data_IF_522007428499
#
_entry.id   IF_522007428499
#
_cell.length_a   1.000
_cell.length_b   1.000
_cell.length_c   1.000
_cell.angle_alpha   90.00
_cell.angle_beta   90.00
_cell.angle_gamma   90.00
#
_symmetry.space_group_name_H-M   'P 1'
#
loop_
_entity.id
_entity.type
_entity.pdbx_description
1 polymer ?
#
# COMPACT_ATOMS: atom_id res chain seq x y z
N UNK A 1 20.22 -9.71 -4.91
CA UNK A 1 18.79 -8.86 -5.22
C UNK A 1 17.96 -9.29 -4.01
N UNK A 2 17.10 -8.61 -3.81
CA UNK A 2 15.94 -8.24 -2.42
C UNK A 2 14.80 -8.33 -3.07
N UNK A 3 13.71 -9.61 -2.54
CA UNK A 3 12.75 -9.91 -2.94
C UNK A 3 11.51 -8.88 -1.79
N UNK A 4 10.93 -8.49 -1.99
CA UNK A 4 9.75 -7.88 -1.56
C UNK A 4 8.46 -8.19 -1.72
N UNK A 5 7.92 -8.20 -0.49
CA UNK A 5 6.27 -8.93 -0.90
C UNK A 5 5.53 -8.35 0.28
N UNK A 6 4.32 -7.90 -0.36
CA UNK A 6 3.40 -7.30 0.71
C UNK A 6 2.12 -7.83 0.29
N UNK A 7 1.16 -8.80 1.22
CA UNK A 7 0.29 -9.79 1.06
C UNK A 7 -1.18 -8.29 1.89
N UNK A 8 -1.53 -8.00 1.41
CA UNK A 8 -2.91 -6.85 1.65
C UNK A 8 -4.00 -8.01 1.40
N UNK A 9 -5.12 -7.27 1.63
CA UNK A 9 -6.47 -8.04 1.42
C UNK A 9 -7.27 -8.51 0.25
N UNK A 10 -6.79 -8.11 -0.64
CA UNK A 10 -7.15 -7.82 -2.21
C UNK A 10 -6.41 -8.23 -2.87
N UNK A 11 -4.80 -7.62 -2.81
CA UNK A 11 -3.74 -7.66 -3.80
C UNK A 11 -2.62 -8.66 -3.21
N UNK A 12 -1.77 -9.03 -3.92
CA UNK A 12 -0.86 -9.34 -2.74
C UNK A 12 0.53 -8.77 -3.79
N UNK A 13 1.48 -7.60 -3.48
CA UNK A 13 2.15 -6.82 -4.43
C UNK A 13 3.99 -7.63 -4.33
N UNK A 14 4.88 -7.99 -5.47
CA UNK A 14 5.97 -8.77 -5.34
C UNK A 14 6.57 -7.75 -5.74
N UNK A 15 7.74 -7.07 -5.62
CA UNK A 15 9.10 -6.37 -6.25
C UNK A 15 10.03 -7.01 -5.71
N UNK A 16 11.14 -6.84 -6.52
CA UNK A 16 12.66 -7.33 -6.81
C UNK A 16 13.26 -6.42 -6.87
N UNK A 17 14.09 -5.77 -5.73
CA UNK A 17 15.30 -4.78 -6.13
C UNK A 17 16.18 -5.52 -6.32
N UNK A 18 17.35 -4.93 -7.52
CA UNK A 18 18.54 -4.70 -7.58
C UNK A 18 19.90 -4.67 -6.46
N UNK A 19 20.92 -4.83 -6.47
CA UNK A 19 22.03 -4.77 -5.74
C UNK A 19 22.11 -3.01 -5.22
N UNK A 20 22.12 -2.32 -6.53
CA UNK A 20 22.00 -0.67 -6.38
C UNK A 20 20.53 -0.75 -5.24
N UNK A 21 19.60 -1.26 -5.10
CA UNK A 21 18.53 -0.69 -4.71
C UNK A 21 17.32 -0.05 -5.63
N UNK A 22 17.62 -0.19 -6.68
CA UNK A 22 16.64 -0.20 -7.94
C UNK A 22 15.69 -1.14 -7.80
N UNK A 23 14.03 -0.97 -8.11
CA UNK A 23 13.14 -1.70 -8.62
C UNK A 23 13.34 -2.56 -9.50
N UNK A 24 13.56 -3.68 -10.00
CA UNK A 24 13.67 -4.24 -11.28
C UNK A 24 12.34 -4.40 -11.76
N UNK A 25 11.20 -4.93 -10.99
CA UNK A 25 10.27 -5.36 -11.53
C UNK A 25 8.98 -5.46 -10.44
N UNK A 26 7.68 -4.72 -10.52
CA UNK A 26 6.68 -4.35 -9.65
C UNK A 26 5.56 -5.56 -10.58
N UNK A 27 5.03 -6.24 -9.65
CA UNK A 27 4.11 -7.38 -9.65
C UNK A 27 2.71 -7.42 -8.79
N UNK A 28 1.53 -7.15 -9.24
CA UNK A 28 0.36 -7.54 -8.36
C UNK A 28 -0.41 -8.32 -8.82
N UNK A 29 -0.84 -9.53 -8.03
CA UNK A 29 -1.80 -10.20 -8.00
C UNK A 29 -3.00 -10.36 -7.14
N UNK A 30 -3.96 -10.98 -7.48
CA UNK A 30 -5.14 -10.93 -6.44
C UNK A 30 -4.43 -11.94 -5.11
N UNK A 31 -4.84 -11.36 -3.93
CA UNK A 31 -4.59 -12.40 -2.93
C UNK A 31 -6.04 -13.05 -2.54
N UNK A 32 -5.42 -14.39 -2.50
CA UNK A 32 -7.10 -15.21 -2.02
C UNK A 32 -6.66 -16.03 -1.28
N UNK A 33 -7.49 -16.16 0.26
CA UNK A 33 -7.08 -16.96 1.49
C UNK A 33 -7.34 -18.06 1.51
N UNK A 34 -8.09 -18.83 0.38
CA UNK A 34 -7.88 -20.05 0.15
C UNK A 34 -6.52 -20.78 -0.41
N UNK A 35 -5.62 -20.07 -1.06
CA UNK A 35 -4.28 -20.54 -1.83
C UNK A 35 -3.48 -21.46 -0.84
N UNK A 36 -3.09 -22.41 -1.15
CA UNK A 36 -2.20 -22.91 -0.56
C UNK A 36 -0.85 -22.81 -0.76
N UNK A 37 -0.09 -23.38 -0.07
CA UNK A 37 1.56 -22.90 0.01
C UNK A 37 1.95 -23.05 -1.56
N UNK A 38 1.61 -23.95 -2.04
CA UNK A 38 2.13 -24.82 -3.46
C UNK A 38 1.67 -23.51 -4.64
N UNK A 39 0.20 -23.03 -4.64
CA UNK A 39 -0.41 -22.23 -5.15
C UNK A 39 0.54 -20.71 -5.19
N UNK A 40 0.92 -20.48 -3.80
CA UNK A 40 1.99 -19.16 -3.67
C UNK A 40 2.80 -19.43 -4.30
N UNK A 41 3.70 -20.07 -4.28
CA UNK A 41 5.12 -20.73 -5.13
C UNK A 41 4.67 -20.70 -6.04
N UNK A 42 3.87 -21.45 -6.97
CA UNK A 42 3.79 -21.13 -8.62
C UNK A 42 3.55 -19.74 -8.80
N UNK A 43 2.90 -19.14 -8.10
CA UNK A 43 1.97 -17.71 -8.42
C UNK A 43 3.91 -16.84 -8.21
N UNK A 44 4.71 -16.99 -7.54
CA UNK A 44 6.12 -16.27 -7.23
C UNK A 44 6.88 -17.07 -8.06
N UNK A 45 7.13 -17.87 -8.79
CA UNK A 45 7.59 -18.68 -10.19
C UNK A 45 7.01 -17.93 -11.77
N UNK A 46 5.83 -17.96 -11.34
CA UNK A 46 5.18 -16.89 -12.32
C UNK A 46 5.52 -15.90 -12.28
N UNK A 47 4.99 -15.18 -11.59
CA UNK A 47 5.64 -13.42 -11.33
C UNK A 47 7.31 -13.41 -11.88
N UNK A 48 8.59 -14.47 -11.38
CA UNK A 48 10.02 -14.38 -11.88
C UNK A 48 10.06 -15.00 -13.30
N UNK A 49 9.10 -15.58 -13.79
CA UNK A 49 9.20 -16.11 -15.32
C UNK A 49 8.64 -15.22 -15.72
N UNK A 50 7.60 -14.59 -15.86
CA UNK A 50 7.11 -12.94 -16.66
C UNK A 50 7.69 -12.33 -16.99
N UNK A 51 8.54 -11.70 -15.79
CA UNK A 51 10.07 -10.65 -15.65
C UNK A 51 11.25 -10.92 -16.29
N UNK A 52 11.98 -12.50 -16.59
CA UNK A 52 13.04 -12.99 -17.02
C UNK A 52 13.88 -12.87 -15.86
N UNK A 53 13.35 -13.18 -14.53
CA UNK A 53 13.97 -12.79 -13.17
C UNK A 53 14.37 -14.37 -13.25
N UNK A 54 15.39 -14.84 -12.25
CA UNK A 54 16.07 -15.92 -11.01
C UNK A 54 15.45 -15.70 -10.07
N UNK A 55 14.31 -16.54 -9.37
CA UNK A 55 14.53 -16.99 -8.27
C UNK A 55 15.22 -17.00 -7.28
N UNK A 56 16.11 -18.40 -7.86
CA UNK A 56 17.07 -18.87 -6.94
C UNK A 56 18.40 -17.70 -6.86
N UNK A 57 18.45 -16.63 -7.60
CA UNK A 57 19.21 -15.34 -7.40
C UNK A 57 18.64 -14.63 -6.35
N UNK A 58 17.74 -14.78 -5.40
CA UNK A 58 17.17 -13.72 -4.02
C UNK A 58 18.55 -13.85 -3.39
N UNK A 59 19.06 -13.04 -2.97
CA UNK A 59 20.01 -12.97 -1.71
C UNK A 59 19.49 -12.60 -0.47
N UNK A 60 17.80 -11.78 -0.77
CA UNK A 60 17.22 -12.08 0.48
C UNK A 60 16.00 -11.86 0.45
N UNK A 61 14.98 -11.94 1.63
CA UNK A 61 13.83 -11.58 1.29
C UNK A 61 13.27 -10.82 2.63
N UNK A 62 11.76 -9.79 2.29
CA UNK A 62 11.15 -9.41 3.63
C UNK A 62 10.08 -9.69 3.19
N UNK A 63 8.91 -9.48 4.23
CA UNK A 63 7.41 -9.86 3.82
C UNK A 63 6.33 -9.02 4.89
N UNK A 64 5.61 -8.44 3.87
CA UNK A 64 4.48 -7.71 4.54
C UNK A 64 3.26 -8.43 4.87
N UNK A 65 2.46 -8.53 5.58
CA UNK A 65 1.49 -8.77 5.69
C UNK A 65 0.32 -8.42 6.52
N UNK A 66 -0.95 -8.00 6.29
CA UNK A 66 -2.39 -7.91 6.59
C UNK A 66 -3.60 -9.26 6.83
N UNK A 67 -2.84 -10.17 6.45
CA UNK A 67 -3.74 -11.29 6.63
C UNK A 67 -2.60 -12.20 6.84
N UNK A 68 -2.85 -12.59 8.32
CA UNK A 68 -2.23 -13.58 9.19
C UNK A 68 -2.36 -15.24 8.83
N UNK A 69 -3.49 -15.68 7.83
CA UNK A 69 -3.50 -16.82 7.34
C UNK A 69 -2.53 -17.04 6.08
N UNK A 70 -2.27 -15.95 5.50
CA UNK A 70 -1.31 -16.29 4.57
C UNK A 70 -0.05 -16.04 4.82
N UNK A 71 0.54 -15.50 6.01
CA UNK A 71 1.84 -14.63 6.25
C UNK A 71 3.23 -16.41 6.07
N UNK A 72 1.95 -17.04 6.80
CA UNK A 72 3.09 -18.65 7.47
C UNK A 72 3.08 -18.93 5.43
N UNK A 73 1.83 -19.28 4.84
CA UNK A 73 2.00 -19.80 3.34
C UNK A 73 2.97 -19.26 3.05
N UNK A 74 2.78 -17.89 2.99
CA UNK A 74 4.35 -17.04 1.93
C UNK A 74 5.38 -17.63 2.42
N UNK A 75 5.83 -17.23 3.89
CA UNK A 75 6.92 -17.41 4.23
C UNK A 75 7.63 -18.61 3.99
N UNK A 76 6.72 -20.00 4.06
CA UNK A 76 7.21 -21.37 3.37
C UNK A 76 7.36 -21.04 1.92
N UNK A 77 6.91 -20.73 1.31
CA UNK A 77 6.51 -20.36 -0.41
C UNK A 77 7.94 -19.74 -0.83
N UNK A 78 8.21 -18.92 -0.17
CA UNK A 78 9.30 -18.13 -0.34
C UNK A 78 10.67 -18.48 0.21
N UNK A 79 10.74 -19.32 1.37
CA UNK A 79 11.53 -19.99 1.91
C UNK A 79 11.95 -21.21 0.90
N UNK A 80 10.88 -22.05 0.40
CA UNK A 80 11.09 -23.00 -0.61
C UNK A 80 11.78 -22.66 -2.12
N UNK A 81 11.35 -21.67 -2.38
CA UNK A 81 11.72 -21.21 -3.82
C UNK A 81 13.04 -20.63 -3.84
N UNK A 82 13.84 -19.53 -2.47
CA UNK A 82 15.06 -18.83 -2.70
C UNK A 82 15.90 -19.97 -1.52
N UNK A 83 15.74 -20.66 -0.86
CA UNK A 83 16.20 -21.29 0.08
C UNK A 83 16.84 -20.11 1.55
N UNK A 84 15.97 -19.40 1.20
CA UNK A 84 15.65 -19.00 2.60
C UNK A 84 14.71 -18.17 3.16
N UNK A 85 14.49 -18.12 4.70
CA UNK A 85 13.35 -17.75 5.32
C UNK A 85 13.47 -16.13 4.92
N UNK A 86 12.12 -15.31 4.88
CA UNK A 86 11.58 -13.86 4.63
C UNK A 86 11.69 -13.37 6.14
N UNK A 87 12.62 -12.33 6.44
CA UNK A 87 12.41 -11.13 7.09
C UNK A 87 10.53 -10.79 7.08
N UNK A 88 9.53 -11.11 8.34
CA UNK A 88 8.58 -10.87 8.13
C UNK A 88 8.20 -9.65 8.61
N UNK A 89 7.61 -8.20 8.83
CA UNK A 89 7.70 -7.19 9.22
C UNK A 89 6.49 -7.38 10.52
N UNK A 90 6.91 -7.34 11.85
CA UNK A 90 6.16 -7.24 13.04
C UNK A 90 6.94 -6.85 14.03
N UNK A 91 6.45 -7.46 15.38
CA UNK A 91 6.62 -6.60 16.37
C UNK A 91 8.46 -7.00 16.68
N UNK A 92 9.53 -6.39 16.71
CA UNK A 92 10.95 -6.08 17.01
C UNK A 92 11.79 -6.17 15.87
N UNK A 93 10.86 -5.72 14.78
CA UNK A 93 12.06 -4.99 13.46
C UNK A 93 12.15 -3.46 13.75
N UNK A 94 13.77 -3.40 13.57
CA UNK A 94 13.57 -1.70 13.01
C UNK A 94 12.98 -1.04 12.17
N UNK A 95 11.96 -0.11 12.40
CA UNK A 95 11.42 0.56 12.08
C UNK A 95 12.53 1.90 11.93
N UNK A 96 12.50 2.88 12.86
CA UNK A 96 13.02 3.63 13.34
C UNK A 96 11.99 4.61 13.21
N UNK A 97 10.64 4.36 13.28
CA UNK A 97 9.13 4.84 13.35
C UNK A 97 9.24 5.21 14.95
N UNK A 98 8.68 5.98 15.37
CA UNK A 98 8.20 6.59 16.92
C UNK A 98 6.75 6.52 16.50
N UNK A 99 6.08 5.44 16.63
CA UNK A 99 4.86 5.35 16.74
C UNK A 99 3.92 5.41 18.32
N UNK A 100 3.29 6.70 18.54
CA UNK A 100 2.31 6.75 19.56
C UNK A 100 1.76 5.59 19.97
N UNK A 101 2.02 5.18 21.53
CA UNK A 101 2.21 4.01 21.98
C UNK A 101 0.72 3.22 22.28
N UNK A 102 0.02 4.11 21.76
CA UNK A 102 -1.64 3.33 21.79
C UNK A 102 -1.99 2.49 20.13
N UNK A 103 -1.43 3.23 19.35
CA UNK A 103 -1.33 2.24 17.82
C UNK A 103 -0.53 1.48 17.62
N UNK A 104 0.45 0.90 18.27
CA UNK A 104 1.32 0.66 17.91
C UNK A 104 1.77 -0.84 17.56
N UNK A 105 0.73 -1.74 18.43
CA UNK A 105 0.32 -3.37 17.80
C UNK A 105 -0.94 -3.34 16.60
N UNK A 106 -1.14 -2.26 16.50
CA UNK A 106 -2.67 -2.16 15.47
C UNK A 106 -2.21 -1.58 14.10
N UNK A 107 -1.09 -1.15 13.99
CA UNK A 107 -0.33 -0.89 12.70
C UNK A 107 -0.35 -1.92 12.02
N UNK A 108 -0.75 -1.57 10.60
CA UNK A 108 -0.93 -2.67 9.46
C UNK A 108 1.03 -2.45 8.80
N UNK A 109 1.03 -3.40 8.71
CA UNK A 109 2.71 -3.48 8.62
C UNK A 109 3.42 -3.15 6.75
N UNK A 110 2.13 -2.68 5.96
CA UNK A 110 1.75 -1.82 4.99
C UNK A 110 2.05 -0.87 4.90
N UNK A 111 1.46 -0.05 6.36
CA UNK A 111 1.23 1.22 6.64
C UNK A 111 2.92 1.89 7.48
N UNK A 112 3.21 0.87 8.36
CA UNK A 112 4.97 1.19 8.68
C UNK A 112 5.41 1.10 7.27
N UNK A 113 5.79 0.37 6.37
CA UNK A 113 6.40 0.12 5.36
C UNK A 113 6.55 1.37 4.45
N UNK A 114 5.40 2.00 4.48
CA UNK A 114 5.06 3.25 3.27
C UNK A 114 5.51 4.14 4.21
N UNK A 115 5.42 3.99 5.34
CA UNK A 115 5.51 5.82 6.54
C UNK A 115 7.05 5.47 6.49
N UNK A 116 7.87 4.45 6.50
CA UNK A 116 9.08 4.65 6.28
C UNK A 116 9.85 5.03 4.82
N UNK A 117 9.24 4.82 3.69
CA UNK A 117 9.48 5.31 2.58
C UNK A 117 9.27 6.61 2.50
N UNK A 118 8.28 6.93 3.03
CA UNK A 118 7.48 8.28 3.53
C UNK A 118 8.60 9.56 3.78
N UNK A 119 8.73 9.37 5.38
CA UNK A 119 9.97 9.93 5.79
C UNK A 119 11.21 10.01 5.14
N UNK A 120 11.96 9.21 4.48
CA UNK A 120 12.89 8.69 3.70
C UNK A 120 12.84 9.67 2.54
N UNK A 121 12.11 9.92 1.72
CA UNK A 121 11.89 10.79 0.28
C UNK A 121 11.13 11.94 0.40
N UNK A 122 10.45 12.54 1.41
CA UNK A 122 9.53 13.37 1.35
C UNK A 122 10.18 14.57 2.43
N UNK A 123 9.88 16.10 2.66
CA UNK A 123 9.92 16.81 4.11
C UNK A 123 8.63 16.52 4.75
N UNK A 124 8.70 16.48 6.19
CA UNK A 124 7.82 16.74 7.56
C UNK A 124 7.62 18.02 7.46
N UNK A 125 6.12 17.87 8.25
CA UNK A 125 5.03 17.36 8.21
C UNK A 125 4.73 16.47 6.99
N UNK A 126 4.44 14.92 7.22
CA UNK A 126 3.83 14.21 5.98
C UNK A 126 2.09 13.68 5.98
N UNK A 127 1.65 14.39 5.13
CA UNK A 127 0.32 13.38 5.31
C UNK A 127 0.18 12.41 4.04
N UNK A 128 0.31 11.13 4.66
CA UNK A 128 0.40 9.81 3.78
C UNK A 128 -0.96 9.38 3.62
N UNK A 129 -1.74 9.37 2.12
CA UNK A 129 -2.52 8.92 2.03
C UNK A 129 -2.31 7.45 1.01
N UNK A 130 -3.09 5.91 1.77
CA UNK A 130 -2.95 5.03 1.11
C UNK A 130 -4.50 5.18 0.37
N UNK A 131 -4.84 4.72 -0.99
CA UNK A 131 -6.20 4.36 -1.59
C UNK A 131 -6.10 3.06 -1.96
N UNK A 132 -6.25 2.13 -0.86
CA UNK A 132 -6.43 0.71 -1.43
C UNK A 132 -7.52 -0.07 -0.95
N UNK A 133 -7.94 -0.97 -0.19
CA UNK A 133 -9.09 -1.47 -0.11
C UNK A 133 -9.98 -0.88 1.03
N UNK A 134 -9.12 0.03 1.63
CA UNK A 134 -9.75 0.97 2.51
C UNK A 134 -8.51 2.18 2.49
N UNK A 135 -9.32 3.42 2.65
CA UNK A 135 -8.36 4.80 2.50
C UNK A 135 -8.17 4.99 3.75
N UNK A 136 -6.54 5.43 4.04
CA UNK A 136 -6.36 5.75 4.88
C UNK A 136 -5.44 7.11 4.96
N UNK A 137 -5.27 8.35 5.96
CA UNK A 137 -4.46 8.95 5.63
C UNK A 137 -3.96 9.21 7.04
N UNK A 138 -2.52 9.05 7.29
CA UNK A 138 -1.82 9.52 8.70
C UNK A 138 -1.15 10.28 8.32
N UNK A 139 -1.19 11.57 9.36
CA UNK A 139 0.11 12.19 9.94
C UNK A 139 1.40 11.66 10.97
N UNK A 140 2.49 12.29 9.87
CA UNK A 140 3.66 12.13 10.60
C UNK A 140 4.52 13.35 10.52
N UNK A 141 4.70 13.64 11.86
CA UNK A 141 5.91 14.37 12.27
C UNK A 141 6.95 14.58 12.63
N UNK A 142 8.36 14.30 11.74
CA UNK A 142 9.41 13.84 11.85
C UNK A 142 9.63 12.73 11.90
N UNK A 143 9.88 11.76 12.77
CA UNK A 143 9.32 10.10 12.65
C UNK A 143 8.53 9.29 13.85
N UNK A 144 7.69 10.67 14.17
CA UNK A 144 7.04 10.18 14.90
C UNK A 144 5.59 10.03 13.71
N UNK A 145 4.89 9.12 13.95
CA UNK A 145 3.68 8.45 13.38
C UNK A 145 2.82 9.06 14.64
N UNK A 146 1.97 10.14 14.13
CA UNK A 146 0.80 10.96 14.88
C UNK A 146 -0.57 9.89 15.28
N UNK A 147 -0.91 9.24 14.43
CA UNK A 147 -2.22 8.53 13.73
C UNK A 147 -2.46 8.99 12.50
N UNK A 148 -3.77 8.27 12.45
CA UNK A 148 -4.31 8.17 11.10
C UNK A 148 -6.29 8.24 10.94
N UNK A 149 -6.76 8.53 10.18
CA UNK A 149 -7.56 8.51 9.99
C UNK A 149 -7.94 7.24 8.66
N UNK A 150 -9.16 6.43 9.25
CA UNK A 150 -9.58 5.34 7.98
C UNK A 150 -10.74 5.67 7.46
N UNK A 151 -11.05 5.28 5.99
CA UNK A 151 -11.92 5.51 6.04
C UNK A 151 -12.68 4.03 4.55
N UNK A 152 -13.89 4.04 3.88
CA UNK A 152 -14.14 2.87 3.15
C UNK A 152 -13.18 3.53 1.62
N UNK A 153 -12.46 2.80 1.34
CA UNK A 153 -11.93 2.15 -0.23
C UNK A 153 -13.04 2.65 -1.48
N UNK A 154 -12.67 3.32 -2.54
CA UNK A 154 -13.59 3.46 -3.62
C UNK A 154 -14.50 2.50 -3.84
N UNK A 155 -13.53 1.15 -4.35
CA UNK A 155 -14.07 0.18 -5.11
C UNK A 155 -15.11 -0.88 -4.09
N UNK A 156 -15.06 -0.41 -2.26
CA UNK A 156 -15.82 -0.93 -1.46
C UNK A 156 -16.84 0.02 -1.11
N UNK A 157 -16.31 1.05 -1.08
CA UNK A 157 -17.72 2.43 -1.04
C UNK A 157 -19.28 1.70 -2.42
N UNK A 158 -18.48 1.61 -3.48
CA UNK A 158 -19.31 1.44 -4.24
C UNK A 158 -20.17 0.07 -4.33
N UNK A 159 -19.41 -0.86 -3.95
CA UNK A 159 -20.01 -2.55 -3.86
C UNK A 159 -21.25 -2.32 -2.45
N UNK A 160 -20.74 -1.39 -2.03
CA UNK A 160 -22.11 -1.31 -0.65
C UNK A 160 -22.89 -0.70 -1.28
N UNK A 161 -23.29 0.42 -2.23
CA UNK A 161 -24.52 0.75 -2.85
C UNK A 161 -25.01 -0.24 -3.69
N UNK A 162 -24.63 -0.87 -4.50
CA UNK A 162 -25.40 -1.62 -5.03
C UNK A 162 -25.63 -3.33 -4.72
N UNK A 163 -25.12 -3.55 -4.14
CA UNK A 163 -25.39 -4.82 -2.63
C UNK A 163 -26.06 -4.11 -1.73
N UNK A 164 -26.78 -2.98 -1.66
CA UNK A 164 -27.94 -2.98 -0.39
C UNK A 164 -29.16 -1.87 -0.85
N UNK A 165 -28.79 -1.74 -2.14
CA UNK A 165 -29.44 -0.62 -3.14
C UNK A 165 -30.51 -1.32 -3.98
N UNK A 166 -31.61 -2.10 -4.14
CA UNK A 166 -32.65 -2.88 -5.25
C UNK A 166 -32.50 -2.01 -6.98
N UNK A 167 -32.18 -0.81 -6.67
CA UNK A 167 -32.15 0.05 -7.81
C UNK A 167 -30.97 1.33 -8.63
N UNK A 168 -29.92 0.14 -7.64
CA UNK A 168 -28.58 0.57 -7.83
C UNK A 168 -28.00 -0.40 -8.99
N UNK A 169 -27.35 -0.39 -9.79
CA UNK A 169 -26.90 -1.26 -10.86
C UNK A 169 -25.68 -1.07 -10.33
N UNK A 170 -24.45 -2.89 -9.96
CA UNK A 170 -23.06 -2.82 -10.30
C UNK A 170 -22.63 -2.22 -11.80
N UNK A 171 -21.65 -0.71 -11.21
CA UNK A 171 -20.82 -0.09 -12.04
C UNK A 171 -19.49 -0.47 -12.09
N UNK A 172 -18.89 -0.29 -13.05
CA UNK A 172 -16.87 -0.18 -13.57
C UNK A 172 -17.07 0.80 -13.72
N UNK A 173 -15.76 1.35 -12.88
CA UNK A 173 -15.09 2.43 -12.56
C UNK A 173 -13.77 2.91 -13.75
N UNK A 174 -14.33 2.12 -14.71
CA UNK A 174 -13.30 2.23 -15.90
C UNK A 174 -13.63 2.76 -16.63
N UNK A 175 -13.67 4.23 -17.29
CA UNK A 175 -13.82 5.03 -18.76
C UNK A 175 -12.93 6.00 -19.31
N UNK A 176 -13.45 5.76 -20.43
CA UNK A 176 -12.06 6.62 -21.22
C UNK A 176 -12.01 7.87 -21.52
N UNK A 177 -13.13 8.59 -21.09
CA UNK A 177 -12.93 9.45 -20.65
C UNK A 177 -13.39 10.14 -19.49
N UNK A 178 -12.87 11.37 -19.14
CA UNK A 178 -13.03 12.31 -17.70
C UNK A 178 -14.37 12.04 -17.38
N UNK A 179 -14.75 11.74 -15.67
CA UNK A 179 -16.07 11.59 -15.50
C UNK A 179 -16.55 13.05 -15.07
N UNK A 180 -17.71 13.51 -15.55
CA UNK A 180 -18.35 14.79 -15.43
C UNK A 180 -18.91 14.80 -13.98
N UNK A 181 -18.58 16.04 -13.23
CA UNK A 181 -19.16 15.77 -11.94
C UNK A 181 -21.01 16.14 -12.11
N UNK A 182 -21.72 16.09 -12.92
CA UNK A 182 -23.44 15.82 -12.64
C UNK A 182 -23.44 14.77 -13.98
N UNK A 183 -23.88 13.64 -13.67
CA UNK A 183 -24.57 12.44 -14.35
C UNK A 183 -25.60 12.64 -14.63
N UNK A 184 -26.07 12.34 -15.92
CA UNK A 184 -27.24 12.07 -16.35
C UNK A 184 -28.13 10.96 -16.61
N UNK A 185 -27.37 9.85 -16.41
CA UNK A 185 -27.78 8.59 -15.96
C UNK A 185 -27.66 7.99 -14.67
N UNK A 186 -28.41 7.08 -13.78
CA UNK A 186 -27.93 6.86 -13.12
C UNK A 186 -26.86 6.00 -12.60
N UNK A 187 -26.05 5.12 -13.72
CA UNK A 187 -24.46 4.86 -13.63
C UNK A 187 -23.77 5.79 -13.90
N UNK A 188 -23.40 7.12 -14.76
CA UNK A 188 -22.75 8.14 -14.45
C UNK A 188 -23.28 9.15 -12.85
N UNK A 189 -24.45 9.12 -12.64
CA UNK A 189 -24.18 9.90 -11.29
C UNK A 189 -23.61 8.67 -10.27
N UNK A 190 -23.48 7.63 -10.07
CA UNK A 190 -22.68 6.83 -9.36
C UNK A 190 -21.68 6.87 -9.56
N UNK A 191 -20.86 7.12 -10.78
CA UNK A 191 -19.44 7.11 -10.99
C UNK A 191 -19.04 8.43 -10.68
N UNK A 192 -19.87 9.54 -10.76
CA UNK A 192 -19.40 10.72 -10.63
C UNK A 192 -19.29 11.24 -8.91
N UNK A 193 -20.06 10.37 -8.36
CA UNK A 193 -20.59 10.81 -6.87
C UNK A 193 -19.69 9.69 -6.09
N UNK A 194 -18.68 8.62 -6.53
CA UNK A 194 -17.41 8.02 -6.47
C UNK A 194 -16.42 8.56 -6.09
N UNK A 195 -16.09 9.09 -7.55
CA UNK A 195 -14.98 10.12 -7.97
C UNK A 195 -14.82 11.34 -7.07
N UNK A 196 -15.83 12.22 -7.73
CA UNK A 196 -15.52 13.56 -6.86
C UNK A 196 -16.16 13.43 -5.04
N UNK A 197 -16.46 12.71 -5.14
CA UNK A 197 -16.84 12.55 -3.05
C UNK A 197 -15.78 11.94 -2.90
N UNK A 198 -15.18 10.71 -3.11
CA UNK A 198 -13.96 10.75 -2.48
C UNK A 198 -12.82 11.73 -3.22
N UNK A 199 -12.62 12.15 -4.03
CA UNK A 199 -11.57 13.80 -3.61
C UNK A 199 -11.89 14.50 -3.09
N UNK A 200 -13.32 14.98 -2.75
CA UNK A 200 -13.58 15.97 -1.71
C UNK A 200 -13.30 15.55 -0.55
N UNK A 201 -13.86 14.07 -0.21
CA UNK A 201 -13.52 13.76 0.86
C UNK A 201 -11.74 13.38 1.86
N UNK A 202 -10.87 13.01 0.70
CA UNK A 202 -9.69 13.26 0.80
C UNK A 202 -9.23 14.85 0.99
N UNK A 203 -9.11 15.85 0.00
CA UNK A 203 -8.95 17.39 0.00
C UNK A 203 -9.77 17.79 1.61
N UNK A 204 -10.91 17.72 2.35
CA UNK A 204 -11.08 17.81 3.60
C UNK A 204 -10.40 17.13 4.84
N UNK A 205 -10.35 16.10 4.39
CA UNK A 205 -9.51 15.26 5.17
C UNK A 205 -8.10 15.87 5.61
N UNK A 206 -7.54 15.64 4.51
CA UNK A 206 -6.40 16.53 4.01
C UNK A 206 -6.21 18.16 4.79
N UNK A 207 -7.25 18.20 4.65
CA UNK A 207 -6.92 19.98 5.47
C UNK A 207 -7.28 19.95 7.06
N UNK A 208 -7.98 19.13 7.34
CA UNK A 208 -7.66 18.97 8.80
C UNK A 208 -6.74 18.22 9.36
N UNK A 209 -6.06 17.67 8.61
CA UNK A 209 -4.87 17.08 9.19
C UNK A 209 -3.56 18.12 9.07
N UNK A 210 -3.97 19.10 8.31
CA UNK A 210 -2.55 20.19 7.82
C UNK A 210 -2.99 21.39 9.39
N UNK A 211 -4.26 21.40 9.48
CA UNK A 211 -4.71 22.10 10.53
C UNK A 211 -4.12 21.25 11.68
N UNK A 212 -4.57 20.10 12.32
CA UNK A 212 -3.65 19.75 13.22
C UNK A 212 -2.23 19.54 13.32
N UNK A 213 -1.53 19.65 12.19
CA UNK A 213 -0.10 19.68 12.57
C UNK A 213 0.39 21.19 12.51
N UNK A 214 -0.44 22.13 12.18
CA UNK A 214 -0.50 23.93 12.88
C UNK A 214 0.79 23.74 11.96
N UNK A 215 0.91 23.42 10.70
CA UNK A 215 2.27 23.46 9.64
C UNK A 215 1.67 23.00 8.63
N UNK A 216 2.30 23.59 7.03
CA UNK A 216 2.15 23.14 5.67
C UNK A 216 2.71 21.33 5.93
N UNK A 217 1.82 20.95 4.91
CA UNK A 217 2.33 19.66 5.13
C UNK A 217 2.76 18.80 3.75
N UNK A 218 3.33 18.15 3.33
CA UNK A 218 3.53 17.17 1.80
C UNK A 218 2.52 16.00 1.92
N UNK A 219 1.95 16.31 1.36
CA UNK A 219 0.79 15.11 0.92
C UNK A 219 1.32 14.12 0.07
N UNK A 220 1.65 12.89 0.32
CA UNK A 220 2.19 11.32 -0.42
C UNK A 220 1.12 10.61 -0.65
N UNK A 221 0.41 10.40 -1.73
CA UNK A 221 -0.75 9.17 -2.06
C UNK A 221 0.07 7.47 -2.88
N UNK A 222 -0.80 6.75 -2.23
CA UNK A 222 -0.34 5.86 -3.10
C UNK A 222 -1.58 5.03 -3.12
N UNK A 223 -1.30 3.22 -3.35
CA UNK A 223 -2.24 2.56 -3.67
C UNK A 223 -3.29 2.13 -4.97
N UNK A 224 -3.74 1.84 -5.24
CA UNK A 224 -4.44 1.20 -6.58
C UNK A 224 -5.35 2.20 -7.13
N UNK A 225 -6.11 2.87 -5.96
CA UNK A 225 -7.22 3.87 -6.77
C UNK A 225 -6.55 5.10 -6.83
N UNK A 226 -5.53 5.37 -6.40
CA UNK A 226 -5.04 6.66 -6.17
C UNK A 226 -5.07 7.74 -7.85
N UNK A 227 -4.77 6.43 -9.23
CA UNK A 227 -4.53 7.21 -10.07
C UNK A 227 -5.90 8.09 -10.31
N UNK A 228 -6.77 7.05 -10.19
CA UNK A 228 -8.54 7.59 -10.47
C UNK A 228 -9.02 8.34 -9.39
N UNK A 229 -8.59 8.57 -8.35
CA UNK A 229 -9.42 9.78 -7.31
C UNK A 229 -8.46 10.66 -7.48
N UNK A 230 -7.19 10.93 -7.48
CA UNK A 230 -6.30 12.10 -7.44
C UNK A 230 -6.47 13.04 -8.79
N UNK A 231 -6.93 12.96 -9.52
CA UNK A 231 -7.37 13.73 -10.74
C UNK A 231 -8.18 14.40 -10.37
N UNK A 232 -9.27 14.05 -9.92
CA UNK A 232 -10.52 15.33 -9.03
C UNK A 232 -10.05 15.67 -7.85
N UNK A 233 -9.24 15.78 -7.51
CA UNK A 233 -8.75 16.49 -6.17
C UNK A 233 -8.60 17.56 -6.54
N UNK A 234 -8.47 19.06 -6.02
CA UNK A 234 -8.50 20.18 -5.62
C UNK A 234 -6.64 19.91 -4.93
N UNK A 235 -6.85 19.39 -4.24
CA UNK A 235 -4.84 19.06 -3.29
C UNK A 235 -3.67 18.32 -4.19
N UNK A 236 -2.79 18.71 -4.51
CA UNK A 236 -1.83 18.08 -4.87
C UNK A 236 -1.47 17.22 -4.22
N UNK A 237 -0.81 15.90 -4.81
CA UNK A 237 -0.52 14.98 -4.03
C UNK A 237 0.65 14.06 -4.77
N UNK A 238 1.78 13.86 -3.98
CA UNK A 238 3.13 12.81 -4.90
C UNK A 238 2.53 11.63 -4.86
N UNK A 239 1.96 11.66 -6.01
CA UNK A 239 1.76 10.12 -6.18
C UNK A 239 3.07 9.00 -6.03
N UNK A 240 2.74 8.22 -5.12
CA UNK A 240 4.40 6.68 -5.87
C UNK A 240 3.70 5.81 -5.49
N UNK A 241 3.57 5.18 -6.76
CA UNK A 241 2.66 3.42 -7.03
C UNK A 241 3.88 2.23 -5.93
N UNK A 242 4.62 2.74 -5.55
CA UNK A 242 5.97 1.81 -5.34
C UNK A 242 6.23 2.23 -3.43
N UNK A 243 5.73 2.92 -3.12
CA UNK A 243 6.15 3.69 -1.48
C UNK A 243 5.99 2.42 -0.75
N UNK A 244 5.28 1.41 -0.78
CA UNK A 244 5.37 0.33 0.03
C UNK A 244 6.60 -0.51 -0.38
N UNK A 245 6.83 -1.05 -1.23
CA UNK A 245 7.96 -1.53 -2.04
C UNK A 245 9.41 -0.91 -1.35
N UNK A 246 9.50 0.19 -2.02
CA UNK A 246 10.52 1.17 -1.04
C UNK A 246 10.38 1.14 0.46
N UNK A 247 9.40 1.11 1.08
CA UNK A 247 9.38 1.01 2.50
C UNK A 247 9.93 -0.75 3.27
N UNK A 248 9.61 -1.50 2.27
CA UNK A 248 10.34 -2.66 2.54
C UNK A 248 11.73 -3.21 2.46
N UNK A 249 11.92 -2.83 1.31
CA UNK A 249 13.78 -2.38 0.93
C UNK A 249 14.26 -2.19 2.22
N UNK A 250 13.99 -0.54 2.43
CA UNK A 250 14.54 0.05 3.42
C UNK A 250 14.31 -0.39 4.87
N UNK A 251 13.41 -1.13 5.36
CA UNK A 251 13.29 -2.17 6.59
C UNK A 251 14.26 -3.32 6.40
N UNK A 252 14.30 -3.84 4.90
CA UNK A 252 15.29 -4.96 5.11
C UNK A 252 16.64 -4.71 5.43
N UNK A 253 16.76 -3.24 4.45
CA UNK A 253 18.12 -2.81 4.37
C UNK A 253 18.77 -2.48 6.57
N UNK A 254 17.92 -1.68 6.72
CA UNK A 254 18.31 -1.21 8.17
C UNK A 254 18.08 -2.66 9.13
N UNK A 255 17.72 -3.82 8.96
CA UNK A 255 17.53 -4.80 9.84
C UNK A 255 19.09 -5.62 9.41
N UNK A 256 19.07 -5.89 8.16
CA UNK A 256 20.75 -6.48 8.00
C UNK A 256 21.93 -5.67 7.88
N UNK A 257 21.98 -4.25 7.95
CA UNK A 257 23.48 -3.87 8.05
C UNK A 257 23.56 -4.25 9.17
N UNK A 258 24.47 -4.81 9.38
CA UNK A 258 25.50 -5.39 10.64
C UNK A 258 25.50 -3.99 11.18
N UNK A 259 25.84 -3.81 12.61
CA UNK A 259 26.23 -2.82 13.22
C UNK A 259 27.54 -2.85 12.71
N UNK A 260 28.38 -1.93 12.16
CA UNK A 260 29.41 -1.76 11.88
C UNK A 260 30.21 -1.15 13.90
N UNK A 261 30.15 -1.83 14.37
CA UNK A 261 30.45 -1.68 16.35
C UNK A 261 32.17 -0.63 15.56
N UNK A 262 32.15 0.52 16.23
CA UNK A 262 33.60 0.79 16.15
C UNK A 262 34.32 0.01 17.08
#
# INVERSE_FOLDING_TARGET
MILAVDVGNSTTTVGLFDETGKLTFRATLETSRSKTRDQCAIDLLGVFGLYGADIRAVDGSILSSVVPPLTAIFTDAITRLTGKTPMVVGPGIKTGLNIKAEIHNQLGSDIVASAVAAIAAYPSPIVMVDLGTATSASLISGSVYEGCVIMPGLTLALEAMWSRADALPPISLESTAPVELLGRTTEEAMRSGALYGHAAMLDGVIDRLEEAAGSPVTVVATGGSAPRILRYCKRTAHYDADLVMRGLYLLYQKNTRKSRRP
#
